data_IF_394133976633
#
_entry.id   IF_394133976633
#
_cell.length_a   1.000
_cell.length_b   1.000
_cell.length_c   1.000
_cell.angle_alpha   90.00
_cell.angle_beta   90.00
_cell.angle_gamma   90.00
#
_symmetry.space_group_name_H-M   'P 1'
#
loop_
_entity.id
_entity.type
_entity.pdbx_description
1 polymer ?
#
# COMPACT_ATOMS: atom_id res chain seq x y z
N UNK A 1 10.02 0.03 2.73
CA UNK A 1 9.10 0.79 3.56
C UNK A 1 8.51 0.50 5.39
N UNK A 2 8.07 -0.63 4.66
CA UNK A 2 7.22 -0.46 6.05
C UNK A 2 8.13 -1.18 6.94
N UNK A 3 8.95 -2.07 6.94
CA UNK A 3 10.68 -2.54 7.33
C UNK A 3 11.93 -1.39 8.18
N UNK A 4 11.73 0.08 6.82
CA UNK A 4 12.48 0.86 7.31
C UNK A 4 11.96 1.42 8.45
N UNK A 5 10.73 1.62 8.76
CA UNK A 5 9.98 2.30 9.36
C UNK A 5 9.55 1.30 10.79
N UNK A 6 9.66 0.47 11.19
CA UNK A 6 9.61 -0.31 11.76
C UNK A 6 8.19 -0.45 12.08
N UNK A 7 7.45 -0.96 10.89
CA UNK A 7 6.19 -1.39 10.98
C UNK A 7 5.79 -2.85 10.66
N UNK A 8 4.99 -3.11 10.28
CA UNK A 8 4.66 -4.65 10.85
C UNK A 8 4.79 -5.23 8.75
N UNK A 9 5.24 -6.68 8.77
CA UNK A 9 5.69 -6.58 7.34
C UNK A 9 4.46 -7.44 6.70
N UNK A 10 3.95 -7.20 5.47
CA UNK A 10 2.62 -7.57 4.90
C UNK A 10 3.12 -8.72 4.79
N UNK A 11 2.40 -10.45 5.22
CA UNK A 11 2.24 -11.51 4.22
C UNK A 11 2.42 -11.74 2.85
N UNK A 12 1.85 -10.92 2.23
CA UNK A 12 1.86 -10.65 0.72
C UNK A 12 1.47 -9.49 0.25
N UNK A 13 1.64 -9.34 -1.06
CA UNK A 13 1.65 -8.02 -1.50
C UNK A 13 1.48 -8.15 -3.10
N UNK A 14 0.10 -7.38 -3.69
CA UNK A 14 -0.62 -7.84 -4.77
C UNK A 14 -0.78 -6.75 -5.22
N UNK A 15 0.32 -6.77 -6.84
CA UNK A 15 -0.41 -4.99 -7.39
C UNK A 15 -1.02 -5.20 -8.38
N UNK A 16 -2.26 -4.39 -7.97
CA UNK A 16 -2.98 -4.24 -9.12
C UNK A 16 -2.60 -4.24 -10.61
N UNK A 17 -3.13 -4.59 -11.85
CA UNK A 17 -2.41 -4.32 -13.09
C UNK A 17 -2.76 -2.48 -12.92
N UNK A 18 -1.83 -1.58 -14.08
CA UNK A 18 -2.09 -0.76 -13.74
C UNK A 18 -2.83 -0.50 -15.24
N UNK A 19 -3.44 0.58 -14.87
CA UNK A 19 -4.28 1.35 -16.18
C UNK A 19 -3.01 2.37 -16.85
N UNK A 20 -2.33 3.12 -15.94
CA UNK A 20 -1.34 3.98 -16.32
C UNK A 20 0.25 3.65 -15.38
N UNK A 21 1.01 4.53 -16.50
CA UNK A 21 2.57 4.77 -15.57
C UNK A 21 2.81 5.74 -14.31
N UNK A 22 1.38 6.48 -14.39
CA UNK A 22 1.70 7.46 -13.63
C UNK A 22 1.23 7.07 -11.61
N UNK A 23 0.96 5.71 -11.47
CA UNK A 23 0.93 5.42 -10.29
C UNK A 23 0.47 3.76 -10.06
N UNK A 24 1.04 2.93 -8.96
CA UNK A 24 0.31 2.07 -8.63
C UNK A 24 -0.67 1.36 -7.79
N UNK A 25 -1.46 0.55 -7.68
CA UNK A 25 -2.31 0.75 -6.90
C UNK A 25 -2.59 -0.95 -6.13
N UNK A 26 -2.61 -1.69 -5.34
CA UNK A 26 -2.56 -3.07 -4.80
C UNK A 26 -2.93 -3.26 -3.44
N UNK A 27 -2.94 -4.13 -3.06
CA UNK A 27 -3.22 -5.01 -1.40
C UNK A 27 -2.29 -5.19 -0.69
N UNK A 28 -2.17 -5.23 0.39
CA UNK A 28 -1.35 -6.06 1.01
C UNK A 28 -1.96 -6.41 2.51
N UNK A 29 -1.89 -7.73 2.86
CA UNK A 29 -2.35 -8.86 3.79
C UNK A 29 -1.36 -8.92 4.74
N UNK A 30 -2.19 -8.63 5.88
CA UNK A 30 -1.57 -9.05 7.10
C UNK A 30 -2.24 -10.05 7.90
N UNK A 31 -0.97 -10.68 8.97
CA UNK A 31 -1.67 -11.95 9.53
C UNK A 31 -3.13 -11.70 10.72
N UNK A 32 -3.09 -9.97 10.99
CA UNK A 32 -3.92 -9.79 12.21
C UNK A 32 -4.33 -8.52 11.77
N UNK A 33 -5.54 -8.26 12.40
CA UNK A 33 -6.23 -6.83 11.98
C UNK A 33 -5.40 -5.64 12.89
N UNK A 34 -4.70 -5.91 13.81
CA UNK A 34 -3.72 -4.88 14.92
C UNK A 34 -2.28 -4.84 13.65
N UNK A 35 -1.68 -6.06 13.08
CA UNK A 35 -0.91 -5.36 12.37
C UNK A 35 -1.10 -4.43 11.42
N UNK A 36 -2.44 -5.29 9.93
CA UNK A 36 -2.60 -4.14 9.23
C UNK A 36 -2.68 -2.43 9.83
N UNK A 37 -3.46 -2.58 11.16
CA UNK A 37 -3.81 -1.11 11.91
C UNK A 37 -2.53 -0.36 11.87
N UNK A 38 -1.31 -1.21 12.72
CA UNK A 38 -0.23 -0.79 12.69
C UNK A 38 0.59 -0.09 11.49
N UNK A 39 0.62 -0.85 10.85
CA UNK A 39 1.20 -0.83 9.37
C UNK A 39 0.44 0.48 8.89
N UNK A 40 -1.13 0.59 8.60
CA UNK A 40 -1.47 1.68 8.23
C UNK A 40 -1.25 3.00 8.94
N UNK A 41 -1.17 2.90 10.32
CA UNK A 41 -0.90 4.35 11.07
C UNK A 41 0.54 4.52 10.78
N UNK A 42 1.66 3.87 10.60
CA UNK A 42 2.91 4.28 10.37
C UNK A 42 3.23 4.83 8.96
N UNK A 43 2.98 3.92 8.39
CA UNK A 43 3.15 4.07 6.73
C UNK A 43 2.45 4.82 5.96
N UNK A 44 1.03 5.29 6.58
CA UNK A 44 0.43 6.20 5.17
C UNK A 44 1.10 7.14 5.19
N UNK A 45 0.76 7.85 4.14
CA UNK A 45 1.29 9.24 3.71
C UNK A 45 3.04 9.31 3.68
N UNK A 46 3.25 7.92 3.95
CA UNK A 46 4.97 8.19 3.50
C UNK A 46 5.60 8.63 2.30
N UNK A 47 6.34 9.38 2.11
CA UNK A 47 6.99 9.75 0.61
C UNK A 47 7.63 8.65 0.03
N UNK A 48 7.30 8.06 -1.01
CA UNK A 48 8.36 6.64 -1.71
C UNK A 48 8.88 7.63 -2.93
N UNK A 49 10.53 7.38 -3.35
CA UNK A 49 10.78 7.71 -4.53
C UNK A 49 10.40 7.69 -5.51
N UNK A 50 10.41 8.52 -6.49
CA UNK A 50 9.64 8.46 -7.93
C UNK A 50 11.05 7.95 -8.90
N UNK A 51 10.97 6.41 -9.90
CA UNK A 51 12.06 6.53 -10.83
C UNK A 51 12.00 7.03 -11.29
N UNK A 52 11.12 7.75 -11.82
CA UNK A 52 10.73 8.72 -13.22
C UNK A 52 10.53 10.33 -12.92
N UNK A 53 10.26 10.57 -11.91
CA UNK A 53 9.79 12.12 -11.49
C UNK A 53 10.95 12.70 -10.09
N UNK A 54 10.91 14.00 -10.31
CA UNK A 54 11.50 14.85 -8.95
C UNK A 54 10.99 14.84 -7.87
N UNK A 55 9.63 14.62 -7.86
CA UNK A 55 8.87 14.82 -6.71
C UNK A 55 8.38 13.31 -6.28
N UNK A 56 8.41 13.35 -4.70
CA UNK A 56 8.13 11.61 -4.48
C UNK A 56 6.72 11.52 -4.59
N UNK A 57 6.43 10.05 -4.74
CA UNK A 57 4.93 9.22 -4.65
C UNK A 57 4.53 9.63 -3.27
N UNK A 58 3.48 9.56 -3.06
CA UNK A 58 3.04 9.93 -1.73
C UNK A 58 1.94 8.68 -1.17
N UNK A 59 2.18 7.83 -0.58
CA UNK A 59 1.87 6.60 -0.42
C UNK A 59 -0.07 6.55 0.11
N UNK A 60 -0.77 6.06 0.01
CA UNK A 60 -2.00 6.21 0.47
C UNK A 60 -2.29 4.82 0.51
N UNK A 61 -2.92 4.58 2.16
CA UNK A 61 -3.09 3.04 3.09
C UNK A 61 -4.63 3.20 3.01
N UNK A 62 -5.37 2.63 3.31
CA UNK A 62 -6.80 2.41 3.35
C UNK A 62 -7.49 0.87 3.71
N UNK A 63 -8.07 0.84 4.54
CA UNK A 63 -8.44 -0.81 4.38
C UNK A 63 -9.47 -1.03 3.28
N UNK A 64 -8.77 -2.34 3.37
CA UNK A 64 -9.69 -3.14 1.89
C UNK A 64 -11.28 -3.33 2.24
N UNK A 65 -12.41 -3.10 1.22
CA UNK A 65 -13.10 -3.76 1.80
C UNK A 65 -13.68 -4.46 0.80
N UNK A 66 -14.14 -6.06 1.30
CA UNK A 66 -14.25 -6.95 0.43
C UNK A 66 -12.86 -7.54 -0.10
N UNK A 67 -13.13 -8.81 0.24
CA UNK A 67 -12.12 -9.78 0.02
C UNK A 67 -11.31 -10.03 -1.39
N UNK A 68 -12.02 -9.44 -2.31
CA UNK A 68 -11.68 -9.72 -3.58
C UNK A 68 -11.00 -8.33 -4.19
N UNK A 69 -11.31 -7.48 -3.89
CA UNK A 69 -10.61 -6.39 -4.41
C UNK A 69 -11.17 -5.87 -5.65
N UNK A 70 -12.48 -6.24 -6.27
CA UNK A 70 -12.88 -6.36 -7.31
C UNK A 70 -14.14 -5.11 -7.13
N UNK A 71 -14.41 -4.38 -5.88
CA UNK A 71 -15.37 -3.36 -5.73
C UNK A 71 -14.21 -1.76 -5.76
N UNK A 72 -12.99 -2.16 -5.78
CA UNK A 72 -12.40 -0.96 -5.47
C UNK A 72 -11.70 -0.70 -7.41
N UNK A 73 -12.22 -0.87 -8.10
CA UNK A 73 -12.42 -0.50 -9.40
C UNK A 73 -13.57 0.50 -10.16
N UNK A 74 -12.66 1.84 -10.23
CA UNK A 74 -13.45 2.90 -10.85
C UNK A 74 -14.20 2.69 -12.14
#
# INVERSE_FOLDING_TARGET
MFTDRHAPEPRTVTIFPQKSDRSSAGVCEFDTTEEATDALVICNHTPVDSPVGKAPYIVKLAFAGGRDGKDFRP
#
